data_IF_066137592195
#
_entry.id   IF_066137592195
#
_cell.length_a   1.000
_cell.length_b   1.000
_cell.length_c   1.000
_cell.angle_alpha   90.00
_cell.angle_beta   90.00
_cell.angle_gamma   90.00
#
_symmetry.space_group_name_H-M   'P 1'
#
loop_
_entity.id
_entity.type
_entity.pdbx_description
1 polymer ?
#
# COMPACT_ATOMS: atom_id res chain seq x y z
N UNK A 1 -4.42 18.86 -2.50
CA UNK A 1 -5.97 18.06 -1.90
C UNK A 1 -6.01 17.57 -3.76
N UNK A 2 -6.33 15.69 -3.61
CA UNK A 2 -6.56 15.19 -4.96
C UNK A 2 -8.38 15.47 -4.67
N UNK A 3 -8.87 16.36 -5.78
CA UNK A 3 -9.51 16.41 -6.12
C UNK A 3 -10.33 15.53 -7.58
N UNK A 4 -10.70 14.29 -6.81
CA UNK A 4 -11.01 13.62 -8.52
C UNK A 4 -12.44 13.98 -9.13
N UNK A 5 -13.43 14.64 -8.79
CA UNK A 5 -14.69 14.91 -9.19
C UNK A 5 -15.78 15.26 -8.84
N UNK A 6 -17.13 16.23 -9.00
CA UNK A 6 -18.17 16.54 -8.25
C UNK A 6 -19.08 15.59 -8.30
N UNK A 7 -20.04 14.81 -7.29
CA UNK A 7 -21.23 14.06 -7.50
C UNK A 7 -22.30 15.15 -8.17
N UNK A 8 -22.26 16.07 -8.02
CA UNK A 8 -23.32 17.07 -8.56
C UNK A 8 -23.72 16.91 -9.91
N UNK A 9 -22.54 16.43 -10.23
CA UNK A 9 -22.31 17.00 -12.40
C UNK A 9 -21.70 15.20 -12.47
N UNK A 10 -21.40 14.59 -11.73
CA UNK A 10 -20.60 13.14 -12.24
C UNK A 10 -21.43 12.30 -11.88
N UNK A 11 -21.72 10.96 -12.59
CA UNK A 11 -21.84 9.89 -11.84
C UNK A 11 -20.85 9.51 -10.91
N UNK A 12 -20.70 8.23 -9.93
CA UNK A 12 -19.43 7.51 -9.43
C UNK A 12 -18.58 6.77 -10.77
N UNK A 13 -19.16 6.35 -11.70
CA UNK A 13 -18.55 5.63 -12.45
C UNK A 13 -17.96 7.08 -13.10
N UNK A 14 -18.12 7.76 -13.77
CA UNK A 14 -17.63 9.14 -14.45
C UNK A 14 -16.34 9.22 -13.60
N UNK A 15 -16.26 9.56 -12.94
CA UNK A 15 -15.46 10.07 -11.63
C UNK A 15 -13.95 8.93 -11.89
N UNK A 16 -14.63 7.74 -11.06
CA UNK A 16 -13.53 6.28 -11.40
C UNK A 16 -13.31 5.99 -12.64
N UNK A 17 -13.75 6.12 -13.87
CA UNK A 17 -13.56 6.03 -15.05
C UNK A 17 -12.72 7.63 -15.81
N UNK A 18 -12.65 8.59 -14.71
CA UNK A 18 -12.16 9.49 -14.93
C UNK A 18 -10.36 9.45 -14.86
N UNK A 19 -9.54 10.15 -15.78
CA UNK A 19 -8.09 10.55 -15.63
C UNK A 19 -7.63 11.03 -14.18
N UNK A 20 -8.20 11.80 -13.58
CA UNK A 20 -7.69 11.86 -11.96
C UNK A 20 -7.63 10.92 -11.15
N UNK A 21 -8.89 10.07 -11.62
CA UNK A 21 -9.01 8.89 -10.32
C UNK A 21 -7.86 7.96 -10.94
N UNK A 22 -7.62 7.62 -12.09
CA UNK A 22 -6.57 6.62 -12.41
C UNK A 22 -5.27 7.08 -12.04
N UNK A 23 -4.32 8.20 -12.13
CA UNK A 23 -3.63 8.85 -11.93
C UNK A 23 -3.06 8.58 -10.36
N UNK A 24 -4.30 9.13 -9.47
CA UNK A 24 -4.59 8.69 -7.95
C UNK A 24 -4.10 7.33 -7.44
N UNK A 25 -4.93 6.27 -8.24
CA UNK A 25 -4.78 5.11 -8.13
C UNK A 25 -3.10 4.45 -8.52
N UNK A 26 -2.91 5.14 -9.72
CA UNK A 26 -1.27 4.19 -10.09
C UNK A 26 -0.31 5.04 -9.52
N UNK A 27 -0.76 6.71 -8.76
CA UNK A 27 0.61 6.94 -7.92
C UNK A 27 0.42 6.25 -6.52
N UNK A 28 -0.90 5.88 -5.82
CA UNK A 28 -1.16 5.02 -4.57
C UNK A 28 -0.32 3.91 -4.69
N UNK A 29 -0.50 3.02 -6.05
CA UNK A 29 -0.03 1.48 -6.14
C UNK A 29 1.32 1.49 -6.41
N UNK A 30 1.88 2.69 -6.83
CA UNK A 30 3.09 2.32 -6.92
C UNK A 30 3.99 2.17 -5.73
N UNK A 31 4.72 1.03 -6.19
CA UNK A 31 6.28 0.69 -5.09
C UNK A 31 7.77 0.54 -5.61
N UNK A 32 8.98 0.40 -4.62
CA UNK A 32 9.74 0.56 -5.45
C UNK A 32 10.13 -0.67 -5.04
N UNK A 33 11.31 -1.04 -6.43
CA UNK A 33 11.97 -2.10 -6.36
C UNK A 33 12.55 -3.14 -5.11
N UNK A 34 12.97 -2.23 -4.21
CA UNK A 34 13.12 -2.75 -3.10
C UNK A 34 11.99 -3.12 -2.33
N UNK A 35 10.44 -3.06 -2.52
CA UNK A 35 9.62 -3.31 -2.00
C UNK A 35 8.95 -4.23 -3.04
N UNK A 36 9.17 -4.58 -4.05
CA UNK A 36 8.81 -5.19 -5.04
C UNK A 36 9.12 -6.96 -4.56
N UNK A 37 10.55 -6.51 -4.47
CA UNK A 37 11.15 -8.09 -4.17
C UNK A 37 11.05 -8.36 -2.79
N UNK A 38 10.40 -7.65 -1.85
CA UNK A 38 10.72 -7.79 -0.44
C UNK A 38 9.70 -9.31 -0.26
N UNK A 39 10.77 -10.42 1.10
CA UNK A 39 9.82 -11.08 0.85
C UNK A 39 8.31 -11.18 2.04
N UNK A 40 8.25 -9.77 2.21
CA UNK A 40 7.09 -9.81 3.51
C UNK A 40 5.61 -8.52 2.27
N UNK A 41 6.35 -8.22 1.21
CA UNK A 41 5.61 -7.94 0.23
C UNK A 41 4.06 -8.53 0.36
N UNK A 42 3.84 -9.53 0.44
CA UNK A 42 2.12 -10.08 0.00
C UNK A 42 1.55 -9.90 1.47
N UNK A 43 2.56 -9.69 2.49
CA UNK A 43 1.59 -9.87 3.86
C UNK A 43 1.24 -8.38 3.99
N UNK A 44 1.95 -7.17 3.33
CA UNK A 44 1.95 -5.94 3.60
C UNK A 44 1.57 -5.01 2.40
N UNK A 45 1.13 -5.63 1.57
CA UNK A 45 0.69 -4.84 0.38
C UNK A 45 1.56 -3.27 -0.07
N UNK A 46 3.01 -3.59 0.87
CA UNK A 46 3.48 -2.27 0.39
C UNK A 46 3.84 -0.98 1.48
N UNK A 47 2.71 -1.46 2.15
CA UNK A 47 2.01 -0.38 3.20
C UNK A 47 1.44 0.74 2.34
N UNK A 48 0.49 1.63 3.44
CA UNK A 48 -0.07 2.72 3.02
C UNK A 48 0.44 3.46 2.29
N UNK A 49 -0.25 3.85 1.12
CA UNK A 49 0.13 5.32 0.54
C UNK A 49 0.34 6.61 0.78
N UNK A 50 0.03 6.94 2.00
CA UNK A 50 -0.19 7.94 2.97
C UNK A 50 1.30 8.35 3.71
N UNK A 51 1.70 7.22 3.84
CA UNK A 51 3.21 6.93 4.87
C UNK A 51 4.43 6.68 3.64
N UNK A 52 3.96 6.46 2.49
CA UNK A 52 4.95 6.52 1.05
C UNK A 52 5.33 7.71 0.54
N UNK A 53 4.22 8.28 0.08
CA UNK A 53 4.23 9.88 -0.86
C UNK A 53 4.18 11.11 0.17
N UNK A 54 3.94 10.82 1.46
CA UNK A 54 4.26 11.74 2.18
C UNK A 54 5.49 12.27 2.62
N UNK A 55 6.17 11.35 3.47
CA UNK A 55 7.50 10.89 3.82
C UNK A 55 7.69 9.26 3.81
N UNK A 56 8.76 9.77 3.04
CA UNK A 56 9.52 8.02 2.71
C UNK A 56 9.25 7.42 4.45
N UNK A 57 8.40 7.09 5.17
CA UNK A 57 9.04 6.96 6.84
C UNK A 57 9.35 5.12 6.58
N UNK A 58 10.83 5.26 6.59
CA UNK A 58 11.32 3.77 6.81
C UNK A 58 10.86 3.26 7.93
N UNK A 59 10.55 3.65 9.16
CA UNK A 59 10.47 3.76 10.26
C UNK A 59 9.07 1.91 10.15
N UNK A 60 8.19 2.43 9.40
CA UNK A 60 7.28 1.85 9.51
C UNK A 60 7.03 0.85 9.16
N UNK A 61 7.82 0.46 8.20
CA UNK A 61 8.72 -0.71 7.34
C UNK A 61 9.51 -1.45 8.13
N UNK A 62 10.29 -1.39 9.02
CA UNK A 62 11.15 -2.09 9.55
C UNK A 62 10.39 -2.47 10.82
N UNK A 63 9.35 -1.83 11.43
CA UNK A 63 8.91 -2.50 12.22
C UNK A 63 8.09 -3.23 11.97
N UNK A 64 7.36 -3.31 11.01
CA UNK A 64 6.61 -4.56 9.77
C UNK A 64 7.72 -5.56 9.97
N UNK A 65 8.50 -5.02 8.98
CA UNK A 65 9.46 -6.48 8.86
C UNK A 65 9.83 -7.32 10.34
N UNK A 66 10.20 -6.59 11.62
CA UNK A 66 10.24 -7.41 12.40
C UNK A 66 9.21 -7.92 13.39
N UNK A 67 7.80 -7.67 13.09
CA UNK A 67 6.46 -8.38 13.65
C UNK A 67 6.54 -9.24 12.50
N UNK A 68 6.64 -9.62 11.45
CA UNK A 68 6.42 -10.43 10.35
C UNK A 68 7.23 -11.83 10.39
N UNK A 69 8.27 -11.77 10.42
CA UNK A 69 9.94 -12.24 11.32
C UNK A 69 9.41 -13.12 12.42
N UNK A 70 9.10 -12.14 13.10
CA UNK A 70 8.55 -12.73 15.03
C UNK A 70 7.28 -13.86 14.61
N UNK A 71 6.31 -13.36 13.89
CA UNK A 71 5.15 -14.33 13.42
C UNK A 71 5.18 -15.17 12.78
N UNK A 72 6.22 -15.04 11.97
CA UNK A 72 6.69 -15.99 10.78
C UNK A 72 7.58 -17.74 12.04
N UNK A 73 8.21 -17.00 12.69
CA UNK A 73 8.93 -17.87 13.74
C UNK A 73 7.85 -18.34 14.74
N UNK A 74 7.11 -18.20 14.61
CA UNK A 74 6.00 -18.33 16.03
C UNK A 74 5.00 -19.69 15.62
N UNK A 75 4.51 -18.98 14.29
CA UNK A 75 3.75 -20.18 13.41
C UNK A 75 4.50 -21.24 13.46
N UNK A 76 5.52 -21.23 12.29
CA UNK A 76 6.48 -22.29 12.58
C UNK A 76 7.12 -23.18 13.78
N UNK A 77 6.75 -22.80 14.80
CA UNK A 77 6.92 -23.62 16.31
C UNK A 77 5.42 -24.17 16.79
N UNK A 78 4.47 -23.68 15.91
CA UNK A 78 3.11 -24.14 16.44
C UNK A 78 2.90 -25.02 15.02
N UNK A 79 3.64 -25.45 14.46
CA UNK A 79 3.23 -26.51 13.57
C UNK A 79 2.64 -25.99 12.22
N UNK A 80 2.33 -24.21 12.04
CA UNK A 80 2.13 -23.83 11.11
C UNK A 80 2.98 -23.49 10.23
N UNK A 81 3.07 -24.13 8.78
CA UNK A 81 3.86 -23.79 7.76
C UNK A 81 5.41 -24.55 8.04
#
# INVERSE_FOLDING_TARGET
>A
KYILGNLKKETVEDIVDGERYKEHVSLTAQLSETCIRCGFRRSCGGNCSKFRLKSADKNTCFGRKKIFSYMKNKLKKQGYV
#
